data_IF_378411898958
#
_entry.id   IF_378411898958
#
_cell.length_a   1.000
_cell.length_b   1.000
_cell.length_c   1.000
_cell.angle_alpha   90.00
_cell.angle_beta   90.00
_cell.angle_gamma   90.00
#
_symmetry.space_group_name_H-M   'P 1'
#
loop_
_entity.id
_entity.type
_entity.pdbx_description
1 polymer ?
#
# COMPACT_ATOMS: atom_id res chain seq x y z
N UNK A 1 -22.31 -26.61 2.57
CA UNK A 1 -20.91 -26.17 2.27
C UNK A 1 -21.19 -24.96 3.61
N UNK A 2 -20.09 -24.40 4.18
CA UNK A 2 -19.02 -23.99 4.70
C UNK A 2 -19.54 -22.88 3.92
N UNK A 3 -19.87 -21.31 4.60
CA UNK A 3 -19.83 -20.54 3.78
C UNK A 3 -18.41 -19.71 3.60
N UNK A 4 -18.00 -19.19 2.34
CA UNK A 4 -16.98 -18.78 2.22
C UNK A 4 -16.59 -17.79 3.87
N UNK A 5 -14.95 -17.85 4.27
CA UNK A 5 -14.94 -17.35 5.03
C UNK A 5 -14.40 -15.49 4.59
N UNK A 6 -15.42 -15.39 5.40
CA UNK A 6 -15.05 -13.64 5.48
C UNK A 6 -13.45 -12.72 5.42
N UNK A 7 -13.27 -11.72 4.86
CA UNK A 7 -12.23 -10.86 4.94
C UNK A 7 -12.46 -10.88 6.56
N UNK A 8 -10.90 -11.25 6.91
CA UNK A 8 -10.57 -10.94 8.43
C UNK A 8 -10.00 -9.47 8.22
N UNK A 9 -10.39 -8.76 9.58
CA UNK A 9 -9.45 -7.18 9.13
C UNK A 9 -8.83 -7.65 9.91
N UNK A 10 -7.10 -7.41 9.72
CA UNK A 10 -5.76 -7.68 10.24
C UNK A 10 -5.80 -6.37 11.43
N UNK A 11 -5.88 -5.17 10.89
CA UNK A 11 -5.46 -4.01 11.18
C UNK A 11 -5.99 -2.51 10.64
N UNK A 12 -5.67 -1.38 11.65
CA UNK A 12 -6.16 -0.41 10.86
C UNK A 12 -5.43 0.57 11.60
N UNK A 13 -5.73 2.13 11.13
CA UNK A 13 -5.17 3.08 11.39
C UNK A 13 -6.21 4.20 11.58
N UNK A 14 -6.86 5.23 12.26
CA UNK A 14 -7.78 6.04 11.75
C UNK A 14 -6.75 7.63 12.02
N UNK A 15 -6.73 8.63 11.90
CA UNK A 15 -6.49 9.90 12.12
C UNK A 15 -6.90 10.39 12.93
N UNK A 16 -6.01 11.47 13.67
CA UNK A 16 -6.81 11.80 15.05
C UNK A 16 -7.37 13.50 15.08
N UNK A 17 -6.73 13.77 14.06
CA UNK A 17 -7.45 15.17 13.54
C UNK A 17 -8.80 15.37 13.34
N UNK A 18 -9.01 16.88 13.97
CA UNK A 18 -10.32 17.51 13.48
C UNK A 18 -10.42 18.20 11.99
N UNK A 19 -11.77 17.78 11.20
CA UNK A 19 -11.46 17.91 9.87
C UNK A 19 -12.06 19.84 9.44
N UNK A 20 -12.18 20.43 10.61
CA UNK A 20 -12.56 22.04 10.72
C UNK A 20 -11.88 22.89 10.68
N UNK A 21 -10.37 23.06 10.57
CA UNK A 21 -9.72 23.97 10.07
C UNK A 21 -8.09 23.27 9.66
N UNK A 22 -7.61 24.12 8.68
CA UNK A 22 -6.48 24.03 7.94
C UNK A 22 -5.29 24.32 8.65
N UNK A 23 -5.35 24.60 9.74
CA UNK A 23 -3.85 25.23 11.02
C UNK A 23 -3.58 24.41 11.79
N UNK A 24 -4.22 22.81 12.26
CA UNK A 24 -3.71 21.78 13.03
C UNK A 24 -1.98 21.42 12.51
N UNK A 25 -1.61 21.36 14.40
CA UNK A 25 -0.39 20.51 13.99
C UNK A 25 -0.93 19.01 13.99
N UNK A 26 -0.76 18.28 13.31
CA UNK A 26 -1.02 16.43 12.65
C UNK A 26 -0.20 16.10 12.91
N UNK A 27 1.38 16.58 13.42
CA UNK A 27 2.68 15.36 13.79
C UNK A 27 2.86 14.56 12.58
N UNK A 28 4.43 15.01 12.19
CA UNK A 28 5.33 15.79 12.85
C UNK A 28 4.94 17.41 12.18
N UNK A 29 3.66 17.75 11.54
CA UNK A 29 3.96 18.87 10.64
C UNK A 29 2.32 19.74 11.04
N UNK A 30 2.17 21.17 10.76
CA UNK A 30 1.07 21.57 10.38
C UNK A 30 0.49 21.62 8.75
N UNK A 31 -0.78 20.60 8.41
CA UNK A 31 -1.56 20.49 7.95
C UNK A 31 -3.10 20.33 7.87
N UNK A 32 -3.53 19.96 6.61
CA UNK A 32 -4.80 20.23 6.72
C UNK A 32 -5.80 19.90 5.44
N UNK A 33 -6.76 18.81 5.68
CA UNK A 33 -7.64 18.03 4.81
C UNK A 33 -6.91 17.50 3.33
N UNK A 34 -6.76 18.55 2.52
CA UNK A 34 -6.05 18.01 0.92
C UNK A 34 -5.07 17.12 1.14
N UNK A 35 -4.32 17.10 2.08
CA UNK A 35 -3.34 16.32 1.91
C UNK A 35 -2.88 15.07 3.45
N UNK A 36 -3.68 15.17 4.19
CA UNK A 36 -3.81 14.14 5.12
C UNK A 36 -4.42 12.60 4.77
N UNK A 37 -3.83 11.78 5.66
CA UNK A 37 -4.10 10.52 5.50
C UNK A 37 -5.43 10.01 6.58
N UNK A 38 -6.72 10.12 6.36
CA UNK A 38 -7.53 10.02 7.29
C UNK A 38 -7.58 8.65 7.83
N UNK A 39 -7.90 7.56 6.82
CA UNK A 39 -7.70 6.34 7.87
C UNK A 39 -7.04 5.34 6.66
N UNK A 40 -6.40 4.18 7.30
CA UNK A 40 -5.80 2.83 6.73
C UNK A 40 -6.35 1.73 7.04
N UNK A 41 -6.74 0.40 6.83
CA UNK A 41 -6.45 -0.67 7.06
C UNK A 41 -5.96 -1.66 6.14
N UNK A 42 -6.57 -3.03 6.56
CA UNK A 42 -5.59 -3.50 6.10
C UNK A 42 -6.51 -5.10 6.34
N UNK A 43 -6.75 -5.75 5.65
CA UNK A 43 -7.31 -7.22 5.32
C UNK A 43 -6.99 -8.36 5.19
N UNK A 44 -7.24 -9.52 4.83
CA UNK A 44 -6.77 -10.30 4.68
C UNK A 44 -7.92 -11.61 4.22
N UNK A 45 -7.93 -12.28 2.88
CA UNK A 45 -9.01 -13.14 2.34
C UNK A 45 -8.33 -14.19 1.38
N UNK A 46 -8.37 -15.48 1.47
CA UNK A 46 -7.92 -16.16 0.43
C UNK A 46 -6.51 -16.57 -0.06
N UNK A 47 -5.51 -15.96 0.87
CA UNK A 47 -4.42 -15.50 0.53
C UNK A 47 -3.86 -14.34 0.21
N UNK A 48 -4.35 -13.31 -0.11
CA UNK A 48 -4.93 -12.43 -0.89
C UNK A 48 -4.67 -10.84 0.93
N UNK A 49 -4.16 -10.16 0.85
CA UNK A 49 -3.54 -8.73 1.45
C UNK A 49 -5.07 -7.66 0.84
N UNK A 50 -5.69 -6.92 1.66
CA UNK A 50 -6.51 -5.98 0.73
C UNK A 50 -6.36 -5.07 1.69
N UNK A 51 -5.70 -3.64 1.18
CA UNK A 51 -5.04 -2.33 1.39
C UNK A 51 -6.05 -1.44 1.42
N UNK A 52 -6.76 -0.26 1.97
CA UNK A 52 -7.51 0.80 2.13
C UNK A 52 -6.69 1.57 2.65
N UNK A 53 -6.85 3.17 1.72
CA UNK A 53 -6.63 4.35 2.16
C UNK A 53 -7.94 5.00 1.75
N UNK A 54 -8.05 6.18 3.25
CA UNK A 54 -8.31 6.77 2.54
C UNK A 54 -7.49 8.77 2.94
N UNK A 55 -7.95 9.22 2.00
CA UNK A 55 -7.25 10.56 1.88
C UNK A 55 -7.17 11.34 1.37
N UNK A 56 -6.62 12.76 1.91
CA UNK A 56 -6.93 14.30 0.61
C UNK A 56 -6.39 14.13 -0.36
N UNK A 57 -5.50 13.41 -0.50
CA UNK A 57 -4.24 13.23 -1.86
C UNK A 57 -4.67 12.26 -2.33
N UNK A 58 -4.88 12.65 -3.99
CA UNK A 58 -5.35 11.91 -5.01
C UNK A 58 -3.68 11.23 -5.95
N UNK A 59 -3.42 10.17 -6.07
CA UNK A 59 -2.36 9.32 -7.04
C UNK A 59 -2.69 9.98 -8.31
N UNK A 60 -3.16 10.66 -8.93
CA UNK A 60 -3.60 11.19 -10.23
C UNK A 60 -3.45 12.49 -10.16
N UNK A 61 -3.69 13.40 -9.34
CA UNK A 61 -3.62 14.94 -8.96
C UNK A 61 -2.19 14.92 -7.78
N UNK A 62 -1.23 14.59 -8.01
CA UNK A 62 0.10 15.53 -7.13
C UNK A 62 -0.86 16.78 -6.86
N UNK A 63 -1.36 17.58 -5.24
CA UNK A 63 -2.17 18.39 -5.20
C UNK A 63 -1.12 19.28 -5.50
N UNK A 64 -1.36 20.98 -5.58
CA UNK A 64 -0.35 21.91 -6.05
C UNK A 64 0.69 22.23 -5.37
N UNK A 65 0.96 21.13 -4.23
CA UNK A 65 2.43 21.29 -3.82
C UNK A 65 3.11 19.73 -3.30
N UNK A 66 2.26 18.92 -3.39
CA UNK A 66 3.01 17.56 -2.83
C UNK A 66 2.37 16.21 -3.16
N UNK A 67 3.01 15.66 -3.89
CA UNK A 67 2.74 14.16 -4.75
C UNK A 67 2.31 13.40 -3.63
N UNK A 68 1.79 12.42 -4.34
CA UNK A 68 0.59 11.25 -3.38
C UNK A 68 1.83 10.41 -2.63
N UNK A 69 3.36 10.29 -2.81
CA UNK A 69 4.22 9.62 -2.00
C UNK A 69 3.68 8.13 -2.92
N UNK A 70 4.47 7.08 -1.63
CA UNK A 70 4.04 5.22 -2.21
C UNK A 70 3.79 4.50 -0.84
N UNK A 71 3.71 3.38 -0.74
CA UNK A 71 3.34 2.58 0.39
C UNK A 71 4.54 1.80 0.22
N UNK A 72 5.27 1.97 1.61
CA UNK A 72 6.37 1.22 2.12
C UNK A 72 5.29 0.08 3.17
N UNK A 73 6.24 -1.31 2.64
CA UNK A 73 5.76 -2.55 3.48
C UNK A 73 7.23 -3.17 4.39
N UNK A 74 6.89 -3.29 5.55
CA UNK A 74 7.97 -4.29 6.34
C UNK A 74 7.82 -5.28 6.71
N UNK A 75 8.80 -6.38 6.58
CA UNK A 75 8.32 -7.75 6.98
C UNK A 75 8.80 -7.84 8.11
N UNK A 76 8.68 -9.28 8.87
CA UNK A 76 9.05 -9.45 9.87
C UNK A 76 11.09 -9.60 10.28
N UNK A 77 11.30 -9.91 9.48
CA UNK A 77 12.41 -9.69 9.17
C UNK A 77 12.90 -8.44 8.93
N UNK A 78 12.45 -7.72 8.80
CA UNK A 78 12.72 -5.53 8.70
C UNK A 78 13.06 -5.95 7.28
N UNK A 79 12.71 -6.85 6.25
CA UNK A 79 12.84 -6.67 4.53
C UNK A 79 12.06 -5.68 4.34
N UNK A 80 12.20 -4.45 3.72
CA UNK A 80 11.87 -3.03 2.68
C UNK A 80 11.24 -3.94 1.41
N UNK A 81 10.02 -3.20 1.47
CA UNK A 81 8.99 -4.00 0.18
C UNK A 81 8.62 -1.87 -0.16
N UNK A 82 8.30 -1.98 -1.56
CA UNK A 82 7.74 -0.78 -2.01
C UNK A 82 6.44 -1.11 -3.20
N UNK A 83 5.34 -0.69 -2.95
CA UNK A 83 4.10 -0.15 -4.11
C UNK A 83 4.02 1.45 -4.74
N UNK A 84 3.88 0.99 -5.58
CA UNK A 84 3.84 2.36 -7.01
C UNK A 84 2.91 2.69 -6.70
N UNK A 85 1.81 4.00 -5.98
CA UNK A 85 0.63 4.20 -5.86
C UNK A 85 0.86 5.40 -6.92
N UNK A 86 1.78 6.10 -7.47
CA UNK A 86 1.72 7.59 -7.76
C UNK A 86 2.49 7.70 -8.81
N UNK A 87 1.48 8.39 -10.18
CA UNK A 87 2.68 8.84 -11.21
C UNK A 87 1.78 10.30 -11.47
N UNK A 88 1.13 11.10 -10.21
CA UNK A 88 0.79 12.11 -10.64
C UNK A 88 1.57 13.77 -10.31
N UNK A 89 1.97 14.26 -11.54
CA UNK A 89 3.10 15.14 -11.20
C UNK A 89 2.60 16.32 -9.68
N UNK A 90 2.67 16.28 -8.96
CA UNK A 90 2.84 17.50 -7.69
C UNK A 90 3.45 18.81 -8.23
N UNK A 91 3.10 19.57 -7.70
CA UNK A 91 3.80 21.28 -7.72
C UNK A 91 3.64 21.76 -9.10
N UNK A 92 2.53 21.07 -10.05
CA UNK A 92 3.10 21.41 -11.41
C UNK A 92 1.88 22.06 -11.38
N UNK A 93 0.36 21.77 -11.02
CA UNK A 93 -0.90 22.68 -11.54
C UNK A 93 -1.47 21.00 -12.83
N UNK A 94 -0.79 20.46 -13.12
CA UNK A 94 -0.72 19.41 -14.16
C UNK A 94 -1.64 18.52 -13.85
N UNK A 95 -2.83 18.33 -13.77
CA UNK A 95 -3.54 17.25 -13.57
C UNK A 95 -3.26 16.23 -14.95
N UNK A 96 -2.59 14.78 -14.23
CA UNK A 96 -2.54 14.46 -15.21
C UNK A 96 -3.54 13.24 -15.58
N UNK A 97 -3.67 12.58 -16.25
CA UNK A 97 -4.84 11.69 -16.86
C UNK A 97 -5.23 10.66 -15.91
N UNK A 98 -6.58 9.82 -15.91
CA UNK A 98 -6.14 8.70 -14.67
C UNK A 98 -5.06 7.78 -14.69
N UNK A 99 -4.45 7.61 -13.52
CA UNK A 99 -3.29 6.82 -13.23
C UNK A 99 -4.10 5.15 -13.41
N UNK A 100 -4.40 4.37 -14.26
CA UNK A 100 -4.86 2.97 -14.21
C UNK A 100 -3.48 2.32 -13.71
N UNK A 101 -3.57 1.13 -12.90
CA UNK A 101 -2.91 0.11 -13.09
C UNK A 101 -2.40 -0.33 -14.06
N UNK A 102 -0.79 -0.68 -13.91
CA UNK A 102 0.22 -0.52 -15.24
C UNK A 102 0.65 0.60 -15.45
N UNK A 103 0.04 1.99 -15.43
CA UNK A 103 0.47 3.15 -15.83
C UNK A 103 2.05 3.72 -15.15
N UNK A 104 2.75 4.53 -16.33
CA UNK A 104 4.10 4.73 -15.68
C UNK A 104 3.98 5.53 -14.79
N UNK A 105 5.30 4.76 -13.62
CA UNK A 105 5.35 5.36 -12.54
C UNK A 105 6.15 6.59 -12.49
N UNK A 106 6.08 7.36 -11.36
CA UNK A 106 6.53 8.47 -11.45
C UNK A 106 7.57 9.09 -10.31
N UNK A 107 9.05 9.38 -10.22
CA UNK A 107 9.77 9.48 -8.83
C UNK A 107 9.51 11.27 -9.09
N UNK A 108 10.10 11.82 -8.02
CA UNK A 108 9.32 13.33 -7.73
C UNK A 108 11.01 14.24 -6.71
N UNK A 109 11.25 15.29 -7.25
CA UNK A 109 12.32 15.64 -6.53
C UNK A 109 11.66 16.57 -5.53
N UNK A 110 12.21 16.81 -4.58
CA UNK A 110 11.44 17.37 -2.96
C UNK A 110 11.98 18.39 -2.70
N UNK A 111 11.87 19.69 -2.25
CA UNK A 111 12.86 20.31 -1.73
C UNK A 111 12.46 20.70 -0.19
N UNK A 112 13.21 21.25 0.50
CA UNK A 112 13.50 21.23 2.44
C UNK A 112 11.74 21.46 3.04
N UNK A 113 11.07 21.93 2.32
CA UNK A 113 9.11 21.55 2.51
C UNK A 113 8.54 20.43 2.04
N UNK A 114 9.40 19.46 1.63
CA UNK A 114 8.22 18.51 0.91
C UNK A 114 7.77 18.81 -0.52
N UNK A 115 7.69 20.06 -0.80
CA UNK A 115 7.19 20.29 -1.92
C UNK A 115 7.64 19.85 -3.60
N UNK A 116 6.79 19.28 -4.03
CA UNK A 116 7.33 18.49 -5.43
C UNK A 116 8.32 19.80 -6.30
N UNK A 117 9.08 19.97 -6.55
CA UNK A 117 9.86 20.96 -7.69
C UNK A 117 9.90 20.27 -9.23
N UNK A 118 9.75 19.01 -9.48
CA UNK A 118 9.78 18.32 -10.31
C UNK A 118 9.89 16.84 -10.05
N UNK A 119 9.02 16.28 -11.53
CA UNK A 119 9.13 14.98 -11.42
C UNK A 119 9.63 14.63 -12.58
N UNK A 120 9.73 13.10 -12.43
CA UNK A 120 10.34 12.33 -14.09
C UNK A 120 9.90 11.06 -13.56
N UNK A 121 9.73 10.49 -15.07
CA UNK A 121 8.75 8.94 -15.05
C UNK A 121 9.95 7.80 -14.54
N UNK A 122 9.09 7.29 -13.46
CA UNK A 122 10.11 6.28 -12.81
C UNK A 122 10.99 5.20 -13.94
N UNK A 123 11.46 4.21 -13.97
CA UNK A 123 12.02 3.03 -14.73
C UNK A 123 10.63 1.93 -15.14
N UNK A 124 11.13 2.24 -16.55
CA UNK A 124 9.60 1.35 -17.42
C UNK A 124 8.72 0.38 -16.20
N UNK A 125 9.66 -0.57 -15.74
CA UNK A 125 8.66 -1.63 -14.69
C UNK A 125 7.51 -0.86 -13.76
N UNK A 126 8.86 0.08 -13.18
CA UNK A 126 7.89 0.81 -11.93
C UNK A 126 6.65 1.39 -12.47
N UNK A 127 5.59 1.02 -12.16
CA UNK A 127 4.10 1.09 -12.60
C UNK A 127 3.23 1.25 -11.58
N UNK A 128 2.06 1.85 -11.93
CA UNK A 128 1.40 2.20 -10.67
C UNK A 128 0.83 0.99 -9.96
N UNK A 129 0.78 0.39 -8.90
CA UNK A 129 0.48 -0.91 -8.44
C UNK A 129 1.51 -1.74 -8.56
N UNK A 130 2.83 -1.86 -8.98
CA UNK A 130 3.63 -2.84 -9.05
C UNK A 130 4.13 -2.87 -7.59
N UNK A 131 4.50 -3.93 -6.95
CA UNK A 131 5.03 -4.42 -6.21
C UNK A 131 6.47 -5.01 -5.85
N UNK A 132 7.61 -4.44 -5.09
CA UNK A 132 9.07 -4.01 -5.40
C UNK A 132 9.78 -4.46 -4.24
N UNK A 133 11.06 -5.47 -3.82
CA UNK A 133 11.61 -5.88 -3.06
C UNK A 133 13.15 -4.85 -3.24
N UNK A 134 13.93 -4.67 -2.60
CA UNK A 134 15.85 -4.42 -2.52
C UNK A 134 15.28 -2.69 -3.01
N UNK A 135 14.21 -2.03 -3.21
CA UNK A 135 14.15 -0.41 -3.19
C UNK A 135 14.46 0.75 -2.78
N UNK A 136 15.29 2.29 -3.27
CA UNK A 136 15.81 2.47 -2.55
C UNK A 136 14.64 3.92 -2.10
N UNK A 137 14.90 3.69 -0.57
CA UNK A 137 13.43 4.76 -0.02
C UNK A 137 14.06 6.24 -0.28
N UNK A 138 13.45 7.48 -0.31
CA UNK A 138 13.85 8.59 -0.09
C UNK A 138 12.95 8.79 0.82
N UNK A 139 13.98 9.35 1.98
CA UNK A 139 12.78 9.88 2.89
C UNK A 139 12.82 11.45 2.76
N UNK A 140 11.45 11.66 3.56
CA UNK A 140 11.15 13.58 3.41
C UNK A 140 12.40 14.29 3.77
N UNK A 141 12.61 15.33 2.63
CA UNK A 141 13.91 16.12 3.04
C UNK A 141 13.21 17.45 4.14
N UNK A 142 12.71 17.35 5.04
CA UNK A 142 11.57 18.23 5.88
C UNK A 142 12.22 17.72 6.93
N UNK A 143 13.35 18.80 7.73
CA UNK A 143 14.04 18.50 9.19
C UNK A 143 13.74 17.82 10.02
N UNK A 144 14.62 16.96 10.28
CA UNK A 144 13.82 15.81 11.44
C UNK A 144 13.12 14.84 11.07
N UNK A 145 12.33 14.87 9.58
CA UNK A 145 11.92 13.54 9.31
C UNK A 145 12.63 12.55 8.24
N UNK A 146 12.16 11.10 8.75
CA UNK A 146 12.90 10.17 8.41
C UNK A 146 12.60 8.90 7.53
N UNK A 147 11.07 9.51 7.53
CA UNK A 147 9.96 8.58 6.62
C UNK A 147 10.65 8.70 5.47
N UNK A 148 10.00 7.44 4.79
CA UNK A 148 10.11 7.17 3.41
C UNK A 148 9.42 7.84 2.85
N UNK A 149 8.87 8.70 1.84
CA UNK A 149 7.78 9.00 1.37
C UNK A 149 7.39 8.41 -0.03
N UNK A 150 8.57 8.32 -0.94
CA UNK A 150 8.88 7.91 -2.41
C UNK A 150 9.80 6.64 -2.17
N UNK A 151 9.91 5.44 -3.66
CA UNK A 151 10.90 4.98 -3.59
C UNK A 151 11.56 5.11 -5.34
N UNK A 152 12.83 4.60 -5.46
CA UNK A 152 13.02 4.32 -6.78
C UNK A 152 13.76 2.80 -7.34
N UNK A 153 13.24 2.11 -8.17
CA UNK A 153 13.74 1.06 -8.63
C UNK A 153 15.01 1.16 -9.41
N UNK A 154 16.11 0.70 -8.57
CA UNK A 154 16.94 0.33 -8.57
C UNK A 154 17.27 -0.75 -9.46
N UNK A 155 18.95 -0.98 -10.20
CA UNK A 155 19.50 -2.16 -10.84
C UNK A 155 19.28 -3.51 -10.09
N UNK A 156 18.90 -3.23 -8.91
CA UNK A 156 19.30 -4.09 -7.50
C UNK A 156 17.57 -5.13 -6.90
N UNK A 157 17.00 -3.72 -7.68
CA UNK A 157 15.73 -4.00 -7.08
C UNK A 157 14.97 -4.86 -7.99
N UNK A 158 13.92 -5.96 -7.16
CA UNK A 158 13.13 -6.70 -8.18
C UNK A 158 11.53 -6.78 -7.83
N UNK A 159 10.89 -6.92 -9.09
CA UNK A 159 9.50 -6.71 -9.03
C UNK A 159 9.03 -7.94 -8.36
N UNK A 160 8.04 -8.22 -7.42
CA UNK A 160 7.33 -8.83 -6.96
C UNK A 160 6.48 -9.40 -7.84
N UNK A 161 5.25 -8.33 -8.36
CA UNK A 161 4.16 -8.46 -8.36
C UNK A 161 3.33 -7.13 -8.88
N UNK A 162 2.10 -7.33 -9.11
CA UNK A 162 0.94 -6.39 -9.02
C UNK A 162 0.18 -6.31 -8.06
N UNK A 163 -0.13 -5.25 -7.56
CA UNK A 163 -1.82 -5.53 -6.68
C UNK A 163 -2.76 -5.24 -7.96
N UNK A 164 -3.51 -5.59 -7.53
CA UNK A 164 -5.22 -5.21 -8.36
C UNK A 164 -5.45 -3.75 -7.21
N UNK A 165 -5.50 -2.63 -8.63
CA UNK A 165 -5.26 -0.70 -8.21
C UNK A 165 -6.08 0.07 -8.45
N UNK A 166 -6.76 0.24 -7.50
CA UNK A 166 -8.09 1.36 -7.87
C UNK A 166 -7.95 2.94 -7.04
N UNK A 167 -8.77 3.85 -7.24
CA UNK A 167 -8.89 4.90 -6.32
C UNK A 167 -10.17 5.51 -7.08
N UNK A 168 -10.82 6.37 -5.95
CA UNK A 168 -11.75 7.26 -6.73
C UNK A 168 -11.32 8.70 -7.03
N UNK A 169 -11.98 9.41 -8.26
CA UNK A 169 -11.38 10.68 -9.11
C UNK A 169 -12.20 11.33 -8.24
N UNK A 170 -11.90 12.48 -8.73
CA UNK A 170 -12.82 13.66 -8.40
C UNK A 170 -13.98 13.79 -9.11
N UNK A 171 -14.51 12.87 -10.34
CA UNK A 171 -15.89 12.68 -10.22
C UNK A 171 -16.57 12.26 -9.82
N UNK A 172 -16.10 11.41 -8.41
CA UNK A 172 -17.00 10.73 -7.61
C UNK A 172 -16.56 11.33 -6.24
N UNK A 173 -15.68 12.21 -5.65
CA UNK A 173 -15.59 12.89 -4.48
C UNK A 173 -14.72 13.77 -4.44
N UNK A 174 -14.91 14.81 -3.76
CA UNK A 174 -14.86 16.78 -4.37
C UNK A 174 -13.39 16.56 -3.41
N UNK A 175 -12.79 15.77 -2.39
CA UNK A 175 -11.95 15.97 -1.13
C UNK A 175 -11.15 14.86 -1.03
N UNK A 176 -11.72 13.42 -0.73
CA UNK A 176 -11.26 12.46 -0.42
C UNK A 176 -11.27 11.77 -1.95
N UNK A 177 -9.92 10.99 -1.86
CA UNK A 177 -9.67 9.44 -2.94
C UNK A 177 -9.43 8.40 -1.60
N UNK A 178 -9.91 7.32 -2.11
CA UNK A 178 -10.25 6.56 -1.62
C UNK A 178 -9.51 5.09 -2.21
N UNK A 179 -8.01 4.97 -1.94
CA UNK A 179 -7.05 3.87 -2.35
C UNK A 179 -7.68 2.70 -2.40
N UNK A 180 -7.64 1.70 -2.66
CA UNK A 180 -7.62 -0.17 -2.81
C UNK A 180 -6.25 -0.45 -3.79
N UNK A 181 -6.12 -1.48 -2.26
CA UNK A 181 -5.11 -2.41 -3.26
C UNK A 181 -5.38 -3.84 -2.85
N UNK A 182 -5.40 -4.90 -4.10
CA UNK A 182 -5.42 -6.15 -3.57
C UNK A 182 -4.35 -6.91 -3.95
N UNK A 183 -3.35 -7.63 -3.43
CA UNK A 183 -2.35 -8.52 -3.91
C UNK A 183 -1.59 -10.06 -2.90
N UNK A 184 -0.87 -10.51 -3.54
CA UNK A 184 -0.75 -12.30 -2.68
C UNK A 184 0.21 -11.61 -1.62
N UNK A 185 -0.13 -12.40 -0.72
CA UNK A 185 0.50 -12.61 0.59
C UNK A 185 1.92 -13.31 0.28
N UNK A 186 1.43 -13.95 -0.49
CA UNK A 186 3.08 -15.15 -0.93
C UNK A 186 3.75 -14.05 -1.93
N UNK A 187 3.77 -13.31 -2.06
CA UNK A 187 5.09 -12.33 -2.61
C UNK A 187 6.04 -12.22 -1.47
N UNK A 188 5.82 -12.25 -0.05
CA UNK A 188 6.46 -11.62 0.48
C UNK A 188 7.46 -12.59 1.38
N UNK A 189 8.94 -12.85 1.35
CA UNK A 189 9.19 -14.15 1.75
C UNK A 189 9.01 -14.30 3.21
N UNK A 190 8.76 -13.70 4.62
CA UNK A 190 8.31 -13.95 5.55
C UNK A 190 6.77 -13.02 5.77
N UNK A 191 6.01 -13.37 5.44
CA UNK A 191 4.64 -12.95 5.97
C UNK A 191 3.87 -12.91 7.06
N UNK A 192 4.61 -13.43 7.92
CA UNK A 192 3.79 -13.57 9.76
C UNK A 192 3.45 -12.55 10.24
N UNK A 193 3.70 -11.54 10.22
CA UNK A 193 3.20 -9.86 10.29
C UNK A 193 4.02 -8.95 9.31
N UNK A 194 3.45 -7.96 8.78
CA UNK A 194 3.78 -7.06 7.75
C UNK A 194 2.79 -5.18 8.47
N UNK A 195 3.84 -4.30 8.60
CA UNK A 195 4.21 -3.09 8.64
C UNK A 195 3.56 -2.23 7.23
N UNK A 196 2.75 -1.72 7.70
CA UNK A 196 2.32 -0.85 6.13
C UNK A 196 2.66 0.67 6.85
N UNK A 197 2.99 1.29 5.88
CA UNK A 197 3.12 2.44 6.08
C UNK A 197 2.79 3.80 4.83
N UNK A 198 2.21 4.54 4.78
CA UNK A 198 1.67 5.81 3.67
C UNK A 198 1.55 7.16 4.30
N UNK A 199 2.41 7.95 3.48
CA UNK A 199 2.58 9.01 3.74
C UNK A 199 3.08 10.04 2.25
N UNK A 200 1.62 10.92 2.33
CA UNK A 200 2.68 12.17 0.61
C UNK A 200 3.39 12.63 0.91
N UNK A 201 3.76 13.28 -0.38
CA UNK A 201 5.28 13.65 0.50
C UNK A 201 5.48 15.12 1.55
N UNK A 202 4.64 15.70 1.50
CA UNK A 202 4.97 16.48 3.01
C UNK A 202 5.15 16.25 4.19
N UNK A 203 5.00 14.64 4.22
CA UNK A 203 5.11 13.93 5.41
C UNK A 203 4.48 14.15 6.81
N UNK A 204 3.30 15.22 6.65
CA UNK A 204 2.66 15.44 7.62
C UNK A 204 1.85 15.20 8.20
N UNK A 205 1.38 14.03 7.74
CA UNK A 205 0.73 12.78 8.28
C UNK A 205 1.17 11.77 7.52
N UNK A 206 1.39 10.62 8.55
CA UNK A 206 1.93 9.31 8.58
C UNK A 206 1.10 8.04 8.90
N UNK A 207 0.35 7.48 8.52
CA UNK A 207 -0.62 5.97 9.02
C UNK A 207 0.25 4.66 9.21
N UNK A 208 0.49 4.31 10.16
CA UNK A 208 1.25 2.77 9.71
C UNK A 208 0.33 2.18 10.49
N UNK A 209 -0.02 0.53 9.84
CA UNK A 209 -0.81 -0.43 10.17
C UNK A 209 0.27 -1.40 10.18
N UNK A 210 -0.07 -2.14 11.42
CA UNK A 210 0.59 -3.38 12.18
C UNK A 210 -0.43 -4.32 11.11
N UNK A 211 0.03 -5.53 10.56
CA UNK A 211 -1.31 -6.77 10.35
C UNK A 211 -0.62 -8.05 10.83
N UNK A 212 -1.14 -8.44 11.97
CA UNK A 212 -0.41 -9.88 12.01
C UNK A 212 -1.57 -10.84 11.35
N UNK A 213 -0.75 -11.58 10.33
CA UNK A 213 -1.02 -12.69 9.07
C UNK A 213 -1.04 -14.00 10.04
N UNK A 214 -0.40 -14.29 11.03
CA UNK A 214 -0.02 -15.72 11.99
C UNK A 214 -1.56 -16.14 12.31
N UNK A 215 -2.53 -15.03 12.78
CA UNK A 215 -3.85 -15.05 13.45
C UNK A 215 -4.93 -15.97 11.87
N UNK A 216 -4.44 -16.11 10.61
CA UNK A 216 -5.42 -16.37 9.40
C UNK A 216 -4.97 -18.27 10.15
N UNK A 217 -6.13 -18.95 9.87
CA UNK A 217 -6.18 -20.08 10.31
C UNK A 217 -6.33 -20.90 8.77
N UNK A 218 -4.74 -21.82 8.76
CA UNK A 218 -4.44 -22.39 7.62
C UNK A 218 -5.44 -23.06 6.63
N UNK A 219 -5.48 -22.90 5.01
CA UNK A 219 -6.90 -22.98 4.57
C UNK A 219 -7.28 -24.77 5.09
N UNK A 220 -8.14 -24.76 5.05
CA UNK A 220 -8.54 -25.97 4.88
C UNK A 220 -8.46 -27.34 4.16
N UNK A 221 -7.59 -26.65 2.99
CA UNK A 221 -7.30 -27.60 1.72
C UNK A 221 -6.53 -28.70 2.63
N UNK A 222 -5.27 -28.42 3.32
CA UNK A 222 -4.61 -28.84 4.30
C UNK A 222 -5.35 -30.05 4.83
N UNK A 223 -6.53 -29.75 5.42
CA UNK A 223 -7.30 -30.94 6.03
C UNK A 223 -7.99 -31.41 5.07
N UNK A 224 -8.25 -31.02 4.19
CA UNK A 224 -9.22 -32.08 3.25
C UNK A 224 -8.17 -32.95 2.38
N UNK A 225 -7.08 -32.40 2.06
CA UNK A 225 -5.96 -33.03 1.80
C UNK A 225 -5.24 -34.37 2.81
N UNK A 226 -5.32 -34.60 4.20
CA UNK A 226 -4.97 -35.14 5.18
C UNK A 226 -6.32 -36.39 5.43
N UNK A 227 -8.00 -35.42 4.88
CA UNK A 227 -8.59 -36.72 4.86
C UNK A 227 -8.84 -37.07 3.90
N UNK A 228 -8.34 -36.58 2.84
CA UNK A 228 -8.21 -37.11 1.29
C UNK A 228 -7.15 -38.34 0.98
N UNK A 229 -5.86 -38.53 1.63
CA UNK A 229 -5.16 -39.76 2.27
C UNK A 229 -5.34 -40.38 2.84
N UNK A 230 -5.98 -40.11 3.63
CA UNK A 230 -6.79 -41.01 5.36
C UNK A 230 -7.69 -41.97 3.99
N UNK A 231 -8.65 -41.75 3.26
CA UNK A 231 -9.52 -42.28 2.21
C UNK A 231 -8.81 -42.94 1.51
N UNK A 232 -7.31 -42.80 0.90
CA UNK A 232 -7.03 -43.45 -0.44
C UNK A 232 -6.52 -44.77 0.59
N UNK A 233 -5.66 -44.47 1.90
CA UNK A 233 -5.02 -45.47 2.67
C UNK A 233 -6.30 -46.65 3.58
N UNK A 234 -7.43 -46.04 3.76
CA UNK A 234 -8.68 -47.05 4.07
C UNK A 234 -9.11 -47.71 2.89
N UNK A 235 -9.12 -47.27 1.56
CA UNK A 235 -9.70 -48.13 0.37
C UNK A 235 -8.90 -49.33 -0.20
N UNK A 236 -7.03 -48.97 0.01
CA UNK A 236 -6.15 -49.84 -0.04
C UNK A 236 -6.56 -51.19 0.91
N UNK A 237 -6.68 -51.25 1.86
CA UNK A 237 -6.91 -52.16 3.07
C UNK A 237 -8.49 -53.30 3.05
N UNK A 238 -9.61 -52.52 1.93
CA UNK A 238 -10.87 -53.60 1.70
C UNK A 238 -10.58 -54.26 0.49
N UNK A 239 -9.78 -54.00 -0.25
CA UNK A 239 -9.30 -54.39 -1.56
C UNK A 239 -8.79 -56.11 -1.56
N UNK A 240 -7.89 -56.04 -0.70
CA UNK A 240 -7.63 -57.65 -0.44
C UNK A 240 -8.74 -58.55 0.17
N UNK A 241 -9.73 -59.10 -0.83
CA UNK A 241 -10.48 -60.06 -0.69
C UNK A 241 -10.29 -61.31 -2.14
#
# INVERSE_FOLDING_TARGET
>A
MAAPAGALLLGYAIEDTNDTKNDYYLGPHYGGQNYDVEFMAVAYQAGKIFLTIATGQRPDNGAQYYSPGDIRIVDNNNKVYGIEVGGGAGGTGIKQGAINEGAQGTTYTLNSNGYTVSSANAAAAQTAGSIWSNVQWMSSPIAGETAGVQFNAGVNSAKLGMADYVYTRDDVTNQHSVIELSFELAMFSNASALDFFWAPSCNNDVLNVHADVSQVPEPATLALFGVGLLGFVRRRRTGKK
#
